data_IF_651160607091
#
_entry.id   IF_651160607091
#
_cell.length_a   1.000
_cell.length_b   1.000
_cell.length_c   1.000
_cell.angle_alpha   90.00
_cell.angle_beta   90.00
_cell.angle_gamma   90.00
#
_symmetry.space_group_name_H-M   'P 1'
#
loop_
_entity.id
_entity.type
_entity.pdbx_description
1 polymer ?
#
# COMPACT_ATOMS: atom_id res chain seq x y z
N UNK A 1 -8.70 1.90 -8.73
CA UNK A 1 -8.42 1.02 -8.22
C UNK A 1 -7.54 0.13 -9.40
N UNK A 2 -7.74 -0.21 -10.66
CA UNK A 2 -6.42 -0.77 -11.35
C UNK A 2 -4.92 0.10 -11.32
N UNK A 3 -5.42 1.84 -11.33
CA UNK A 3 -4.34 2.54 -11.21
C UNK A 3 -3.24 2.20 -10.29
N UNK A 4 -4.03 2.53 -8.75
CA UNK A 4 -3.39 1.54 -7.70
C UNK A 4 -2.28 0.36 -7.66
N UNK A 5 -3.43 -0.74 -8.42
CA UNK A 5 -2.25 -1.95 -8.23
C UNK A 5 -1.05 -1.86 -9.25
N UNK A 6 -1.23 -0.77 -10.83
CA UNK A 6 -0.35 -0.66 -11.49
C UNK A 6 0.92 -0.26 -10.94
N UNK A 7 0.51 0.57 -10.20
CA UNK A 7 1.97 1.45 -8.97
C UNK A 7 2.40 0.85 -8.42
N UNK A 8 1.46 -0.10 -7.38
CA UNK A 8 2.22 -1.18 -6.63
C UNK A 8 3.17 -2.30 -7.14
N UNK A 9 2.64 -2.50 -8.39
CA UNK A 9 3.30 -3.57 -9.23
C UNK A 9 4.68 -3.09 -9.92
N UNK A 10 4.82 -1.90 -9.93
CA UNK A 10 5.59 -1.14 -10.62
C UNK A 10 6.91 -0.56 -9.40
N UNK A 11 6.29 -0.32 -8.63
CA UNK A 11 6.74 0.15 -7.16
C UNK A 11 7.84 -1.19 -6.76
N UNK A 12 7.46 -2.13 -6.63
CA UNK A 12 7.91 -3.53 -5.84
C UNK A 12 9.16 -4.14 -7.52
N UNK A 13 8.39 -4.22 -8.78
CA UNK A 13 9.80 -4.13 -9.55
C UNK A 13 10.84 -3.23 -9.53
N UNK A 14 10.88 -1.93 -8.71
CA UNK A 14 11.89 -1.18 -9.37
C UNK A 14 12.75 -1.43 -7.87
N UNK A 15 11.80 -1.52 -6.65
CA UNK A 15 12.50 -2.03 -5.51
C UNK A 15 13.38 -3.40 -5.43
N UNK A 16 12.29 -4.61 -5.97
CA UNK A 16 12.94 -5.78 -6.45
C UNK A 16 14.11 -5.46 -6.85
N UNK A 17 14.51 -5.29 -8.16
CA UNK A 17 15.65 -5.27 -8.91
C UNK A 17 16.45 -4.44 -8.06
N UNK A 18 15.90 -2.97 -7.08
CA UNK A 18 17.57 -2.18 -6.93
C UNK A 18 17.89 -3.45 -5.11
N UNK A 19 17.23 -3.40 -4.63
CA UNK A 19 17.34 -4.22 -3.31
C UNK A 19 17.64 -5.92 -3.48
N UNK A 20 17.39 -6.32 -4.40
CA UNK A 20 17.07 -8.05 -4.43
C UNK A 20 16.07 -8.23 -3.82
N UNK A 21 15.12 -7.82 -3.75
CA UNK A 21 14.26 -8.60 -2.93
C UNK A 21 12.85 -8.33 -3.02
N UNK A 22 11.88 -8.92 -3.65
CA UNK A 22 10.70 -8.92 -3.95
C UNK A 22 9.47 -8.73 -2.96
N UNK A 23 10.09 -9.08 -1.52
CA UNK A 23 9.20 -8.97 0.02
C UNK A 23 9.57 -7.35 -0.01
N UNK A 24 10.47 -6.96 -0.17
CA UNK A 24 11.25 -5.90 0.13
C UNK A 24 10.32 -4.44 -0.75
N UNK A 25 9.83 -4.61 -1.79
CA UNK A 25 9.28 -4.32 -2.62
C UNK A 25 7.82 -4.31 -2.57
N UNK A 26 6.94 -5.39 -2.09
CA UNK A 26 5.68 -5.65 -1.53
C UNK A 26 5.96 -4.65 -0.55
N UNK A 27 6.48 -4.67 0.65
CA UNK A 27 6.61 -4.01 1.56
C UNK A 27 6.34 -2.41 1.62
N UNK A 28 7.46 -2.15 0.78
CA UNK A 28 7.22 -0.19 0.02
C UNK A 28 5.97 -0.11 -0.32
N UNK A 29 5.75 -0.99 -1.40
CA UNK A 29 4.72 -0.57 -2.47
C UNK A 29 3.26 -0.43 -1.43
N UNK A 30 3.06 -1.60 -0.43
CA UNK A 30 2.15 -1.36 0.58
C UNK A 30 1.94 -0.25 1.91
N UNK A 31 2.63 -0.06 1.91
CA UNK A 31 3.54 1.44 2.91
C UNK A 31 2.76 2.85 2.07
N UNK A 32 3.22 2.68 0.36
CA UNK A 32 2.98 3.87 0.25
C UNK A 32 1.30 3.63 0.06
N UNK A 33 0.54 2.74 -0.39
CA UNK A 33 -0.80 2.36 -0.67
C UNK A 33 -1.64 3.04 0.74
N UNK A 34 -1.13 2.35 1.60
CA UNK A 34 -1.53 2.92 3.48
C UNK A 34 -1.41 4.56 3.38
N UNK A 35 -0.19 4.88 3.08
CA UNK A 35 0.19 6.22 3.28
C UNK A 35 -0.74 6.91 2.55
N UNK A 36 -0.91 6.52 1.32
CA UNK A 36 -2.03 7.55 0.27
C UNK A 36 -3.28 7.69 1.29
N UNK A 37 -3.91 6.33 1.13
CA UNK A 37 -5.41 6.12 2.00
C UNK A 37 -4.93 7.05 3.27
N UNK A 38 -4.22 6.79 4.15
CA UNK A 38 -4.42 7.83 5.41
C UNK A 38 -4.80 9.25 5.12
N UNK A 39 -3.59 9.76 3.77
CA UNK A 39 -3.38 10.88 3.51
C UNK A 39 -5.39 11.44 3.26
N UNK A 40 -5.68 10.80 1.93
CA UNK A 40 -7.22 10.87 1.61
C UNK A 40 -8.23 11.00 2.89
N UNK A 41 -7.86 9.75 3.73
CA UNK A 41 -8.82 9.60 4.92
C UNK A 41 -8.74 11.19 5.30
N UNK A 42 -7.39 12.05 5.87
CA UNK A 42 -7.05 13.30 6.39
C UNK A 42 -7.97 14.19 5.46
N UNK A 43 -7.83 14.39 4.48
CA UNK A 43 -8.41 15.15 3.66
C UNK A 43 -10.28 15.39 3.29
N UNK A 44 -10.65 14.00 3.77
CA UNK A 44 -12.28 13.69 4.32
C UNK A 44 -12.49 14.12 5.57
N UNK A 45 -11.52 13.86 6.31
CA UNK A 45 -11.58 14.43 7.76
C UNK A 45 -11.69 15.94 7.94
N UNK A 46 -10.80 16.72 7.15
CA UNK A 46 -11.04 18.03 6.70
C UNK A 46 -12.51 18.59 6.66
N UNK A 47 -13.09 18.36 5.66
CA UNK A 47 -13.90 18.78 4.81
C UNK A 47 -15.44 17.87 5.36
N UNK A 48 -15.44 17.08 6.24
CA UNK A 48 -16.73 16.34 6.85
C UNK A 48 -16.36 17.14 8.80
N UNK A 49 -15.86 17.10 9.05
CA UNK A 49 -15.74 17.12 10.68
C UNK A 49 -14.70 18.99 10.94
N UNK A 50 -13.77 19.16 9.98
CA UNK A 50 -13.33 20.18 10.19
C UNK A 50 -13.27 21.17 9.78
N UNK A 51 -14.52 21.92 9.28
CA UNK A 51 -15.28 23.02 8.42
C UNK A 51 -14.06 23.23 6.90
N UNK A 52 -13.40 22.27 6.80
CA UNK A 52 -12.54 22.88 5.62
C UNK A 52 -10.89 22.94 6.16
N UNK A 53 -11.16 23.36 7.59
CA UNK A 53 -9.30 23.80 8.12
C UNK A 53 -9.16 22.52 8.50
N UNK A 54 -7.62 22.52 8.25
CA UNK A 54 -6.68 21.84 8.19
C UNK A 54 -6.20 21.78 9.91
N UNK A 55 -6.34 22.98 10.45
CA UNK A 55 -5.99 23.40 11.59
C UNK A 55 -6.94 22.94 12.59
N UNK A 56 -8.06 22.48 12.37
CA UNK A 56 -8.75 21.81 13.08
C UNK A 56 -8.78 20.09 13.38
N UNK A 57 -8.36 19.64 12.49
CA UNK A 57 -7.94 18.66 12.48
C UNK A 57 -7.12 17.70 13.48
N UNK A 58 -7.27 16.97 14.94
CA UNK A 58 -6.37 16.24 15.32
C UNK A 58 -5.19 15.60 14.53
N UNK A 59 -3.69 14.83 15.00
CA UNK A 59 -2.75 13.93 14.62
C UNK A 59 -3.73 13.07 14.02
N UNK A 60 -4.59 12.45 14.95
CA UNK A 60 -5.25 11.32 13.96
C UNK A 60 -6.26 11.36 13.24
N UNK A 61 -6.81 12.25 12.94
CA UNK A 61 -7.77 12.45 12.00
C UNK A 61 -7.93 11.52 10.86
N UNK A 62 -6.82 11.03 10.25
CA UNK A 62 -6.72 10.13 9.61
C UNK A 62 -6.61 8.46 9.61
N UNK A 63 -6.97 8.62 10.60
CA UNK A 63 -6.78 7.24 11.51
C UNK A 63 -8.47 7.52 12.00
N UNK A 64 -9.22 8.07 11.84
CA UNK A 64 -10.72 7.63 12.19
C UNK A 64 -11.46 6.80 11.62
N UNK A 65 -12.29 6.13 12.29
CA UNK A 65 -12.92 4.79 12.20
C UNK A 65 -14.02 5.36 11.02
N UNK A 66 -14.59 6.54 11.29
CA UNK A 66 -15.79 6.85 10.79
C UNK A 66 -15.72 7.30 9.25
N UNK A 67 -14.20 7.18 8.72
CA UNK A 67 -14.03 7.91 7.85
C UNK A 67 -13.65 6.39 6.48
N UNK A 68 -13.23 5.06 7.41
CA UNK A 68 -12.94 3.59 7.19
C UNK A 68 -14.18 2.49 6.78
N UNK A 69 -15.56 3.22 6.96
CA UNK A 69 -16.81 2.62 7.35
C UNK A 69 -17.01 1.95 5.72
N UNK A 70 -16.63 2.22 4.84
CA UNK A 70 -16.71 2.14 3.29
C UNK A 70 -15.51 1.41 2.98
N UNK A 71 -16.24 0.48 2.21
CA UNK A 71 -15.27 -0.49 1.44
C UNK A 71 -14.22 -0.39 0.69
N UNK A 72 -14.17 0.80 -0.40
CA UNK A 72 -13.41 1.19 -1.13
C UNK A 72 -12.33 1.97 -0.39
N UNK A 73 -12.45 2.30 0.85
CA UNK A 73 -10.59 2.71 1.32
C UNK A 73 -9.77 1.56 1.34
N UNK A 74 -10.57 0.26 1.66
CA UNK A 74 -10.06 -0.71 2.44
C UNK A 74 -9.59 -1.44 1.08
N UNK A 75 -10.71 -1.49 -0.17
CA UNK A 75 -9.71 -2.17 -1.27
C UNK A 75 -8.50 -1.05 -1.76
N UNK A 76 -8.70 -0.11 -1.56
CA UNK A 76 -7.46 1.09 -2.62
C UNK A 76 -6.05 0.50 -1.89
N UNK A 77 -5.88 0.19 -0.87
CA UNK A 77 -4.58 -0.31 -0.26
C UNK A 77 -4.48 -1.81 -0.47
N UNK A 78 -5.27 -2.48 0.36
CA UNK A 78 -5.12 -4.23 0.67
C UNK A 78 -5.50 -4.98 -0.56
N UNK A 79 -6.00 -4.61 -2.02
CA UNK A 79 -5.68 -5.14 -3.21
C UNK A 79 -4.32 -4.92 -3.49
N UNK A 80 -3.97 -3.63 -3.89
CA UNK A 80 -2.18 -3.75 -3.66
C UNK A 80 -1.28 -4.69 -3.10
N UNK A 81 -1.65 -4.78 -1.83
CA UNK A 81 -1.08 -5.04 -1.19
C UNK A 81 -1.38 -6.87 -1.11
N UNK A 82 -2.35 -7.48 -1.35
CA UNK A 82 -2.35 -8.79 -1.71
C UNK A 82 -1.59 -8.93 -3.20
N UNK A 83 -1.87 -8.06 -4.27
CA UNK A 83 -1.34 -8.48 -5.15
C UNK A 83 0.30 -8.44 -5.02
N UNK A 84 1.01 -7.57 -4.51
CA UNK A 84 2.21 -7.52 -4.42
C UNK A 84 2.53 -8.54 -3.56
N UNK A 85 2.68 -8.61 -2.42
CA UNK A 85 2.47 -10.40 -2.03
C UNK A 85 2.48 -11.48 -2.25
N UNK A 86 1.27 -11.63 -3.12
CA UNK A 86 1.39 -12.37 -3.67
C UNK A 86 2.48 -12.87 -5.05
N UNK A 87 2.93 -12.22 -5.29
CA UNK A 87 4.06 -11.55 -6.47
C UNK A 87 5.26 -12.16 -5.79
N UNK A 88 5.62 -11.83 -4.47
CA UNK A 88 6.80 -11.83 -3.82
C UNK A 88 6.96 -13.19 -3.66
N UNK A 89 6.24 -13.87 -3.28
CA UNK A 89 5.64 -15.07 -2.75
C UNK A 89 5.64 -16.17 -3.54
N UNK A 90 5.15 -15.89 -5.12
CA UNK A 90 5.89 -16.64 -6.38
C UNK A 90 6.48 -16.57 -6.78
N UNK A 91 7.59 -15.46 -7.10
CA UNK A 91 8.85 -15.04 -7.36
C UNK A 91 9.83 -16.04 -6.09
N UNK A 92 9.09 -16.00 -4.97
CA UNK A 92 10.30 -17.29 -4.30
C UNK A 92 10.22 -18.51 -4.07
N UNK A 93 9.09 -19.03 -4.28
CA UNK A 93 9.13 -20.22 -4.75
C UNK A 93 9.54 -20.73 -6.01
N UNK A 94 9.48 -20.53 -7.09
CA UNK A 94 10.19 -20.71 -8.51
C UNK A 94 11.56 -20.40 -8.06
N UNK A 95 12.35 -19.22 -7.48
CA UNK A 95 13.30 -19.00 -6.85
C UNK A 95 14.04 -20.30 -6.02
N UNK A 96 13.34 -21.04 -5.41
CA UNK A 96 13.50 -22.00 -4.47
C UNK A 96 13.51 -22.71 -5.45
N UNK A 97 13.22 -23.47 -6.52
CA UNK A 97 12.76 -24.45 -6.88
C UNK A 97 13.98 -24.95 -8.21
N UNK A 98 14.17 -23.31 -8.86
CA UNK A 98 15.44 -23.02 -9.82
C UNK A 98 16.66 -22.92 -9.11
N UNK A 99 16.72 -22.11 -8.34
CA UNK A 99 18.01 -21.82 -7.39
C UNK A 99 17.49 -21.49 -5.98
N UNK A 100 17.70 -22.45 -4.71
CA UNK A 100 17.10 -21.98 -3.36
C UNK A 100 18.17 -21.01 -2.98
N UNK A 101 19.55 -20.72 -3.51
CA UNK A 101 20.36 -19.43 -3.05
C UNK A 101 19.96 -18.32 -3.96
N UNK A 102 19.94 -18.26 -4.76
CA UNK A 102 19.37 -17.14 -5.62
C UNK A 102 18.21 -15.88 -5.08
N UNK A 103 17.38 -16.13 -3.54
CA UNK A 103 16.67 -15.50 -3.25
C UNK A 103 16.25 -15.75 -1.69
N UNK A 104 17.35 -15.52 -0.92
CA UNK A 104 17.43 -15.66 0.47
C UNK A 104 16.65 -14.88 1.24
#
# INVERSE_FOLDING_TARGET
>A
MIGHIILAVATQMVIARALHSWAAGAAVATAWAVSREITQAEYRWIERFGEGLRANMPWWGGLDYRLWQRLDPWLDWLLPCLVTVAIAMLVRTRGAQEDPAAFG
#
